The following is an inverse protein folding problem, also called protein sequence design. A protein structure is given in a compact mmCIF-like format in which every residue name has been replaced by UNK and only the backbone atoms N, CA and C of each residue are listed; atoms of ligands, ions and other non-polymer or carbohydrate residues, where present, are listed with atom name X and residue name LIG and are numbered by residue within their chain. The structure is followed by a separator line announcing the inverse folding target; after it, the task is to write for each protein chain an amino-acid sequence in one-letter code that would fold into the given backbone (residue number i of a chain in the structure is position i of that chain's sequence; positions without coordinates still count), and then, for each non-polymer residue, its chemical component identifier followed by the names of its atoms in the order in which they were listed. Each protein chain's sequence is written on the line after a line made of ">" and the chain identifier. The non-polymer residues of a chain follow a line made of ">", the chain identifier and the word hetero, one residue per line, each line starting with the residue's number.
data_IF_848308883076
#
_entry.id   IF_848308883076
#
_cell.length_a   1.000
_cell.length_b   1.000
_cell.length_c   1.000
_cell.angle_alpha   90.00
_cell.angle_beta   90.00
_cell.angle_gamma   90.00
#
_symmetry.space_group_name_H-M   'P 1'
#
loop_
_entity.id
_entity.type
_entity.pdbx_description
1 polymer ?
#
# COMPACT_ATOMS: atom_id res chain seq x y z
N UNK A 1 11.37 14.83 -14.22
CA UNK A 1 11.51 13.23 -13.70
C UNK A 1 11.17 13.21 -12.95
N UNK A 2 10.03 12.72 -12.45
CA UNK A 2 9.89 12.36 -10.82
C UNK A 2 10.98 11.62 -10.38
N UNK A 3 11.27 11.70 -9.18
CA UNK A 3 12.47 11.45 -8.24
C UNK A 3 12.26 10.23 -7.83
N UNK A 4 10.92 9.72 -7.78
CA UNK A 4 10.72 8.49 -6.86
C UNK A 4 9.28 7.80 -7.39
N UNK A 5 9.49 6.62 -7.52
CA UNK A 5 8.51 5.82 -8.03
C UNK A 5 6.80 5.97 -7.21
N UNK A 6 5.82 6.45 -8.02
CA UNK A 6 4.97 7.19 -6.84
C UNK A 6 4.29 5.48 -6.68
N UNK A 7 4.44 4.76 -7.10
CA UNK A 7 3.65 3.26 -6.72
C UNK A 7 4.01 2.43 -5.80
N UNK A 8 5.32 2.41 -5.21
CA UNK A 8 5.55 2.45 -4.01
C UNK A 8 5.22 3.34 -2.88
N UNK A 9 4.78 4.16 -3.49
CA UNK A 9 4.39 5.25 -1.90
C UNK A 9 2.91 5.15 -1.93
N UNK A 10 1.80 4.65 -2.74
CA UNK A 10 0.74 4.66 -3.04
C UNK A 10 -0.05 4.51 -1.52
N UNK A 11 0.38 2.82 -1.23
CA UNK A 11 -0.22 2.22 -0.05
C UNK A 11 0.25 3.12 1.46
N UNK A 12 1.66 3.61 1.54
CA UNK A 12 1.62 4.25 2.90
C UNK A 12 1.23 6.01 3.05
N UNK A 13 1.53 6.59 1.77
CA UNK A 13 0.57 7.96 1.64
C UNK A 13 -1.01 7.42 2.20
N UNK A 14 -1.33 6.85 1.37
CA UNK A 14 -3.12 6.57 1.69
C UNK A 14 -2.98 6.10 3.32
N UNK A 15 -2.30 5.60 3.84
CA UNK A 15 -2.54 5.15 5.22
C UNK A 15 -1.99 6.68 6.15
N UNK A 16 -0.84 7.21 5.68
CA UNK A 16 -1.33 8.49 6.51
C UNK A 16 -2.40 9.38 6.46
N UNK A 17 -2.96 9.21 5.41
CA UNK A 17 -3.86 10.11 4.69
C UNK A 17 -5.20 10.01 5.72
N UNK A 18 -5.65 8.46 5.50
CA UNK A 18 -6.47 7.89 6.67
C UNK A 18 -6.41 8.15 7.71
N UNK A 19 -5.32 7.59 8.52
CA UNK A 19 -5.05 8.18 9.75
C UNK A 19 -4.85 9.84 10.46
N UNK A 20 -4.82 10.53 9.58
CA UNK A 20 -4.97 12.06 9.41
C UNK A 20 -6.21 12.30 9.75
N UNK A 21 -6.91 11.79 9.07
CA UNK A 21 -8.41 12.40 9.02
C UNK A 21 -9.50 11.53 9.74
N UNK A 22 -8.98 10.62 10.04
CA UNK A 22 -9.80 9.58 11.40
C UNK A 22 -9.75 10.42 12.50
N UNK A 23 -8.57 11.00 12.82
CA UNK A 23 -7.91 12.06 14.18
C UNK A 23 -8.66 12.80 14.35
N UNK A 24 -9.01 13.64 13.11
CA UNK A 24 -10.44 15.00 12.96
C UNK A 24 -11.49 14.25 13.24
N UNK A 25 -11.94 13.12 13.09
CA UNK A 25 -13.31 12.48 13.36
C UNK A 25 -13.39 11.98 14.48
N UNK A 26 -12.42 11.19 15.31
CA UNK A 26 -12.49 10.85 16.51
C UNK A 26 -12.56 11.44 18.40
N UNK A 27 -13.55 11.78 18.15
CA UNK A 27 -13.73 12.87 19.92
C UNK A 27 -12.67 12.48 20.59
N UNK A 28 -11.93 11.45 20.86
CA UNK A 28 -11.03 11.37 22.05
C UNK A 28 -9.42 11.77 21.08
N UNK A 29 -9.87 11.97 20.26
CA UNK A 29 -8.30 12.36 19.84
C UNK A 29 -8.31 14.23 19.55
N UNK A 30 -7.20 14.70 20.07
CA UNK A 30 -6.58 15.93 20.26
C UNK A 30 -7.06 17.04 19.58
N UNK A 31 -6.71 16.59 18.11
CA UNK A 31 -6.94 17.21 16.50
C UNK A 31 -8.79 17.12 16.24
N UNK A 32 -9.57 16.44 17.20
CA UNK A 32 -10.63 16.48 16.60
C UNK A 32 -11.41 17.89 16.04
N UNK A 33 -12.18 17.87 15.60
CA UNK A 33 -13.31 19.03 14.42
C UNK A 33 -14.62 19.03 15.50
N UNK A 34 -14.88 20.00 15.98
CA UNK A 34 -15.49 20.61 16.58
C UNK A 34 -17.02 21.02 15.60
N UNK A 35 -16.48 21.71 14.47
CA UNK A 35 -17.42 21.79 13.52
C UNK A 35 -18.10 21.22 12.81
N UNK A 36 -19.40 21.29 12.96
CA UNK A 36 -20.26 20.26 12.30
C UNK A 36 -20.07 20.52 11.00
N UNK A 37 -20.46 21.48 10.17
CA UNK A 37 -20.07 21.72 8.76
C UNK A 37 -19.02 21.55 7.71
N UNK A 38 -17.68 21.15 8.91
CA UNK A 38 -16.31 21.06 8.37
C UNK A 38 -16.40 19.30 8.63
N UNK A 39 -16.78 18.91 9.61
CA UNK A 39 -16.95 17.51 9.82
C UNK A 39 -17.83 16.69 9.09
N UNK A 40 -18.57 17.45 8.17
CA UNK A 40 -19.34 16.47 7.33
C UNK A 40 -18.91 16.59 6.04
N UNK A 41 -18.02 17.79 5.94
CA UNK A 41 -16.75 17.77 4.85
C UNK A 41 -16.03 16.69 5.04
N UNK A 42 -15.20 16.53 6.33
CA UNK A 42 -13.98 15.70 6.43
C UNK A 42 -14.57 14.38 6.42
N UNK A 43 -16.14 14.02 6.75
CA UNK A 43 -16.64 12.57 6.32
C UNK A 43 -16.65 12.10 5.24
N UNK A 44 -17.10 12.93 4.41
CA UNK A 44 -16.98 12.75 2.66
C UNK A 44 -15.54 12.75 2.20
N UNK A 45 -14.81 13.45 2.66
CA UNK A 45 -13.62 13.20 2.11
C UNK A 45 -13.07 11.57 2.52
N UNK A 46 -12.96 11.27 3.74
CA UNK A 46 -12.60 9.95 4.26
C UNK A 46 -13.23 8.74 3.90
N UNK A 47 -14.53 8.99 3.17
CA UNK A 47 -15.32 7.69 2.54
C UNK A 47 -14.92 7.90 0.85
N UNK A 48 -14.51 9.63 0.21
CA UNK A 48 -13.81 8.76 -0.78
C UNK A 48 -12.19 8.45 -0.99
N UNK A 49 -11.64 9.00 0.59
CA UNK A 49 -10.58 8.24 0.08
C UNK A 49 -10.16 6.85 0.52
N UNK A 50 -10.95 6.59 1.27
CA UNK A 50 -11.46 4.67 1.49
C UNK A 50 -11.50 3.96 0.02
N UNK A 51 -12.72 4.71 -1.28
CA UNK A 51 -12.73 4.30 -2.30
C UNK A 51 -11.47 4.34 -3.23
N UNK A 52 -10.75 5.32 -3.25
CA UNK A 52 -9.33 5.11 -3.34
C UNK A 52 -8.59 4.25 -3.18
N UNK A 53 -8.09 4.15 -1.76
CA UNK A 53 -7.17 3.20 -1.30
C UNK A 53 -7.95 2.00 -1.61
N UNK A 54 -8.75 1.42 -1.51
CA UNK A 54 -9.49 0.08 -2.08
C UNK A 54 -8.52 -0.05 -3.35
N UNK A 55 -8.60 0.70 -4.26
CA UNK A 55 -8.11 0.25 -5.79
C UNK A 55 -6.74 0.19 -5.36
N UNK A 56 -6.31 0.23 -4.55
CA UNK A 56 -4.43 0.14 -4.57
C UNK A 56 -4.42 -1.65 -4.54
N UNK A 57 -5.75 -2.24 -4.05
CA UNK A 57 -5.90 -4.34 -4.44
C UNK A 57 -6.01 -4.61 -5.60
N UNK A 58 -7.04 -3.66 -6.58
CA UNK A 58 -6.82 -3.59 -7.79
C UNK A 58 -5.94 -4.38 -9.02
N UNK A 59 -4.48 -4.14 -8.22
CA UNK A 59 -2.87 -4.28 -9.29
C UNK A 59 -2.17 -4.60 -7.78
N UNK A 60 -1.44 -6.34 -8.04
CA UNK A 60 -0.39 -6.59 -7.04
C UNK A 60 0.91 -5.72 -7.68
N UNK A 61 1.11 -4.83 -8.73
CA UNK A 61 1.83 -3.67 -9.14
C UNK A 61 2.30 -2.82 -7.74
N UNK A 62 1.37 -2.59 -6.95
CA UNK A 62 1.33 -1.57 -5.68
C UNK A 62 2.61 -1.98 -4.54
N UNK A 63 1.73 -3.75 -4.14
CA UNK A 63 2.39 -4.42 -3.40
C UNK A 63 3.24 -4.67 -4.04
N UNK A 64 3.84 -5.16 -4.72
CA UNK A 64 5.17 -5.63 -5.74
C UNK A 64 6.14 -4.30 -5.62
N UNK A 65 5.94 -3.17 -5.85
CA UNK A 65 6.33 -2.36 -5.78
C UNK A 65 6.81 -1.21 -4.85
N UNK A 66 5.97 -1.82 -3.93
CA UNK A 66 5.93 -0.84 -1.94
C UNK A 66 6.94 -2.15 -1.58
N UNK A 67 7.14 -3.68 -1.60
CA UNK A 67 8.24 -4.80 -1.25
C UNK A 67 9.85 -4.65 -2.25
N UNK A 68 9.31 -4.07 -3.17
CA UNK A 68 10.65 -3.61 -4.23
C UNK A 68 11.28 -2.46 -3.53
N UNK A 69 10.84 -1.17 -2.71
CA UNK A 69 11.32 -0.27 -2.26
C UNK A 69 12.15 -0.75 -1.37
N UNK A 70 13.43 -0.53 -1.21
CA UNK A 70 14.44 -0.84 -0.08
C UNK A 70 13.99 0.26 0.81
N UNK A 71 13.50 1.41 1.13
CA UNK A 71 13.12 1.69 2.02
C UNK A 71 12.03 1.48 2.77
N UNK A 72 10.81 0.48 1.84
CA UNK A 72 10.03 -0.07 2.76
C UNK A 72 9.81 -1.47 3.08
N UNK A 73 10.04 -2.40 2.40
CA UNK A 73 10.20 -3.66 1.78
C UNK A 73 8.58 -4.57 2.82
N UNK A 74 9.01 -5.34 3.16
CA UNK A 74 8.02 -6.19 3.45
C UNK A 74 7.82 -6.22 5.24
N UNK A 75 8.87 -5.22 5.36
CA UNK A 75 9.08 -5.09 7.13
C UNK A 75 8.06 -3.69 7.55
N UNK A 76 7.22 -2.43 6.09
CA UNK A 76 6.49 -1.75 6.04
C UNK A 76 4.97 -2.21 6.55
N UNK A 77 4.72 -3.09 6.62
CA UNK A 77 3.36 -3.76 6.71
C UNK A 77 3.44 -4.47 8.00
N UNK A 78 4.37 -4.79 8.80
CA UNK A 78 4.80 -4.77 9.71
C UNK A 78 4.93 -3.80 11.10
N UNK A 79 5.57 -3.17 10.63
CA UNK A 79 5.89 -1.60 11.18
C UNK A 79 4.26 -0.89 11.38
N UNK A 80 3.47 -0.95 10.38
CA UNK A 80 2.11 -0.60 10.10
C UNK A 80 0.99 -1.30 11.10
N UNK A 81 1.56 -2.41 11.24
CA UNK A 81 0.94 -3.39 12.76
C UNK A 81 -0.22 -4.14 12.02
N UNK A 82 -0.49 -4.32 10.74
CA UNK A 82 -1.46 -5.36 9.92
C UNK A 82 -1.32 -6.76 10.15
N UNK A 83 -2.55 -7.44 9.86
CA UNK A 83 -2.96 -8.24 10.30
C UNK A 83 -1.57 -9.79 9.41
N UNK A 84 -1.11 -10.61 10.12
CA UNK A 84 -0.45 -11.36 9.73
C UNK A 84 -0.44 -12.42 8.46
N UNK A 85 -1.89 -12.79 7.96
CA UNK A 85 -2.66 -12.73 7.03
C UNK A 85 -2.42 -12.30 6.07
N UNK A 86 -2.59 -10.72 5.67
CA UNK A 86 -2.13 -9.80 4.95
C UNK A 86 -0.48 -9.48 4.55
N UNK A 87 0.12 -9.44 5.42
CA UNK A 87 1.35 -9.71 5.64
C UNK A 87 1.80 -10.73 4.54
N UNK A 88 1.15 -11.87 5.10
CA UNK A 88 1.78 -13.30 4.43
C UNK A 88 1.22 -13.41 3.01
N UNK A 89 -0.13 -12.46 2.73
CA UNK A 89 -0.25 -12.85 1.22
C UNK A 89 0.00 -11.72 0.66
N UNK A 90 0.52 -10.61 0.92
CA UNK A 90 1.73 -9.58 0.23
C UNK A 90 3.08 -10.24 -0.67
N UNK A 91 3.54 -11.46 0.42
CA UNK A 91 4.37 -11.77 0.29
C UNK A 91 4.51 -13.49 -0.60
N UNK A 92 3.66 -13.83 -0.53
CA UNK A 92 3.16 -14.80 -1.46
C UNK A 92 3.02 -14.06 -2.94
N UNK A 93 1.98 -12.95 -3.07
CA UNK A 93 1.72 -12.33 -4.40
C UNK A 93 3.27 -12.17 -5.19
N UNK A 94 4.28 -11.39 -3.90
CA UNK A 94 6.01 -11.40 -4.57
C UNK A 94 6.03 -12.54 -5.13
N UNK A 95 6.44 -13.46 -4.43
CA UNK A 95 6.67 -14.78 -4.63
C UNK A 95 6.08 -15.78 -5.83
N UNK A 96 5.20 -15.39 -6.12
CA UNK A 96 4.64 -16.03 -7.08
C UNK A 96 4.61 -15.33 -8.33
N UNK A 97 4.67 -13.50 -8.35
CA UNK A 97 5.10 -12.96 -9.69
C UNK A 97 6.62 -13.44 -9.79
N UNK A 98 7.74 -13.35 -9.17
CA UNK A 98 9.24 -13.82 -9.74
C UNK A 98 9.13 -15.09 -10.39
N UNK A 99 8.30 -16.06 -9.45
CA UNK A 99 8.15 -17.88 -9.77
C UNK A 99 8.16 -17.40 -10.94
N UNK A 100 6.39 -16.96 -11.48
CA UNK A 100 5.78 -17.34 -13.04
C UNK A 100 6.28 -16.17 -14.09
N UNK A 101 6.57 -15.01 -13.93
CA UNK A 101 7.41 -14.26 -14.78
C UNK A 101 8.21 -14.01 -15.08
N UNK A 102 9.50 -14.00 -14.05
CA UNK A 102 11.23 -14.08 -13.68
C UNK A 102 11.95 -15.12 -13.78
N UNK A 103 11.45 -16.45 -13.37
CA UNK A 103 12.13 -17.32 -12.75
C UNK A 103 11.97 -18.46 -13.47
N UNK A 104 10.98 -18.73 -14.39
CA UNK A 104 11.18 -19.55 -15.30
C UNK A 104 12.03 -19.28 -16.79
N UNK A 105 11.33 -18.22 -16.69
CA UNK A 105 11.96 -17.34 -18.40
C UNK A 105 13.45 -17.20 -17.96
N UNK A 106 14.26 -17.62 -16.80
CA UNK A 106 15.37 -17.23 -17.05
C UNK A 106 16.40 -18.64 -17.49
N UNK A 107 15.93 -19.65 -16.87
CA UNK A 107 15.96 -21.20 -16.58
C UNK A 107 15.84 -21.33 -18.38
N UNK A 108 15.06 -20.71 -19.21
CA UNK A 108 14.95 -22.09 -20.53
C UNK A 108 16.17 -21.51 -21.15
N UNK A 109 16.61 -19.45 -21.22
CA UNK A 109 17.82 -19.09 -21.98
C UNK A 109 18.81 -19.44 -21.38
N UNK A 110 19.02 -20.27 -20.01
CA UNK A 110 20.50 -20.50 -19.55
C UNK A 110 20.69 -21.86 -20.80
N UNK A 111 19.47 -22.72 -20.93
CA UNK A 111 20.29 -24.05 -21.69
C UNK A 111 20.37 -24.24 -23.30
N UNK A 112 20.16 -23.17 -23.83
CA UNK A 112 20.56 -22.84 -25.44
C UNK A 112 21.69 -22.13 -25.37
N UNK A 113 22.94 -22.58 -24.58
CA UNK A 113 24.04 -22.08 -25.31
C UNK A 113 25.13 -23.63 -24.51
N UNK A 114 24.70 -24.73 -25.07
CA UNK A 114 25.91 -25.63 -25.06
C UNK A 114 26.11 -26.13 -26.44
#
# INVERSE_FOLDING_TARGET
>A
MSKYVTLSSSVPIYNKLLDHIESLLDKEDLKYCGISNIRDAIQKGYEKLKIYYSKTDDSYAYTIATILDPRLKLNFYRKEKWETEFIDQAKNIFINTYNNDYFETNNMISNDND
#
